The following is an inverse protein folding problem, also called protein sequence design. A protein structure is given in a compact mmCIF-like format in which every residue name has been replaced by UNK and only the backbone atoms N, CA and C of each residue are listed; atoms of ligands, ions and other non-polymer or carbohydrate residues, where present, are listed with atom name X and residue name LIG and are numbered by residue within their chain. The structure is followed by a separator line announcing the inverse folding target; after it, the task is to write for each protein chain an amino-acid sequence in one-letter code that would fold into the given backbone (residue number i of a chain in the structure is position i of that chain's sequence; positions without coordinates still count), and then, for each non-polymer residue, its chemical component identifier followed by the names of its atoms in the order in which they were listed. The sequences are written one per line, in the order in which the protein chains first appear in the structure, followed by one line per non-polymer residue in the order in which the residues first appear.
data_IF_703640160048
#
_entry.id   IF_703640160048
#
_cell.length_a   1.000
_cell.length_b   1.000
_cell.length_c   1.000
_cell.angle_alpha   90.00
_cell.angle_beta   90.00
_cell.angle_gamma   90.00
#
_symmetry.space_group_name_H-M   'P 1'
#
loop_
_entity.id
_entity.type
_entity.pdbx_description
1 polymer ?
#
# COMPACT_ATOMS: atom_id res chain seq x y z
N UNK A 1 26.93 -94.96 -19.63
CA UNK A 1 25.87 -94.83 -20.83
C UNK A 1 24.23 -95.12 -21.16
N UNK A 2 23.62 -94.85 -21.17
CA UNK A 2 22.15 -94.49 -21.54
C UNK A 2 21.13 -94.94 -20.41
N UNK A 3 20.03 -93.82 -20.07
CA UNK A 3 18.96 -94.26 -20.28
C UNK A 3 18.19 -92.57 -20.11
N UNK A 4 17.76 -92.17 -21.38
CA UNK A 4 16.94 -91.29 -21.99
C UNK A 4 15.47 -91.11 -21.37
N UNK A 5 14.99 -90.91 -20.69
CA UNK A 5 12.94 -90.90 -19.99
C UNK A 5 12.69 -89.76 -21.06
N UNK A 6 12.05 -89.97 -21.52
CA UNK A 6 10.54 -88.77 -22.18
C UNK A 6 9.57 -88.77 -20.73
N UNK A 7 9.07 -87.76 -21.01
CA UNK A 7 7.48 -87.04 -21.27
C UNK A 7 7.19 -85.70 -21.26
N UNK A 8 6.35 -85.57 -21.52
CA UNK A 8 4.77 -84.28 -21.45
C UNK A 8 5.36 -83.11 -20.51
N UNK A 9 5.28 -82.27 -22.00
CA UNK A 9 4.21 -81.01 -22.15
C UNK A 9 3.94 -80.26 -21.31
N UNK A 10 4.12 -78.71 -22.06
CA UNK A 10 3.10 -77.96 -22.40
C UNK A 10 3.67 -76.76 -23.18
N UNK A 11 2.48 -76.47 -23.89
CA UNK A 11 3.26 -75.43 -25.01
C UNK A 11 2.18 -74.05 -24.30
N UNK A 12 3.12 -72.94 -23.61
CA UNK A 12 2.22 -72.03 -23.39
C UNK A 12 3.10 -70.26 -24.16
N UNK A 13 2.43 -70.06 -25.38
CA UNK A 13 2.19 -68.55 -25.89
C UNK A 13 3.06 -67.83 -25.70
N UNK A 14 3.69 -67.65 -26.82
CA UNK A 14 3.98 -66.08 -27.15
C UNK A 14 3.62 -64.47 -26.01
N UNK A 15 4.24 -63.98 -25.90
CA UNK A 15 3.70 -62.91 -25.37
C UNK A 15 4.98 -61.83 -25.64
N UNK A 16 4.91 -60.94 -26.93
CA UNK A 16 5.69 -59.69 -27.20
C UNK A 16 5.89 -58.60 -25.96
N UNK A 17 6.47 -58.71 -25.60
CA UNK A 17 6.35 -57.06 -24.68
C UNK A 17 7.23 -56.26 -25.42
N UNK A 18 6.18 -55.24 -25.45
CA UNK A 18 6.33 -53.77 -26.00
C UNK A 18 6.79 -52.79 -25.12
N UNK A 19 8.42 -52.76 -25.07
CA UNK A 19 8.69 -51.76 -24.13
C UNK A 19 8.17 -50.32 -24.26
N UNK A 20 7.42 -49.58 -23.37
CA UNK A 20 6.64 -48.10 -23.40
C UNK A 20 8.24 -47.37 -22.83
N UNK A 21 8.26 -46.61 -23.45
CA UNK A 21 9.34 -45.27 -23.09
C UNK A 21 8.55 -44.23 -21.70
N UNK A 22 8.23 -44.49 -21.06
CA UNK A 22 7.68 -43.25 -19.86
C UNK A 22 8.70 -42.36 -19.64
N UNK A 23 8.51 -40.94 -20.07
CA UNK A 23 9.08 -39.86 -20.21
C UNK A 23 8.40 -38.77 -18.82
N UNK A 24 9.17 -39.34 -17.89
CA UNK A 24 8.80 -38.58 -16.30
C UNK A 24 8.98 -37.56 -16.31
N UNK A 25 8.08 -36.50 -16.64
CA UNK A 25 7.75 -35.35 -16.89
C UNK A 25 8.41 -34.27 -15.19
N UNK A 26 9.70 -33.80 -14.61
CA UNK A 26 9.87 -34.14 -13.66
C UNK A 26 8.87 -32.28 -13.01
N UNK A 27 7.72 -31.92 -12.44
CA UNK A 27 7.54 -30.78 -12.35
C UNK A 27 7.95 -30.16 -11.06
N UNK A 28 9.13 -29.26 -11.21
CA UNK A 28 9.70 -28.28 -11.01
C UNK A 28 8.29 -27.05 -10.26
N UNK A 29 8.23 -27.49 -8.69
CA UNK A 29 7.29 -26.79 -7.79
C UNK A 29 8.22 -25.41 -7.66
N UNK A 30 7.90 -24.47 -8.29
CA UNK A 30 8.36 -23.14 -8.55
C UNK A 30 7.77 -22.08 -7.57
N UNK A 31 8.62 -21.98 -5.69
CA UNK A 31 7.83 -21.23 -5.08
C UNK A 31 6.99 -20.11 -5.96
N UNK A 32 5.76 -19.80 -5.52
CA UNK A 32 5.57 -18.38 -5.87
C UNK A 32 5.56 -18.10 -4.74
N UNK A 33 6.79 -16.81 -4.49
CA UNK A 33 6.64 -15.67 -3.99
C UNK A 33 5.86 -14.95 -3.78
N UNK A 34 4.72 -15.23 -2.54
CA UNK A 34 4.18 -14.29 -2.07
C UNK A 34 4.61 -12.78 -1.82
N UNK A 35 4.97 -11.83 -2.91
CA UNK A 35 4.97 -10.54 -1.97
C UNK A 35 4.50 -10.55 -0.94
N UNK A 36 4.99 -10.11 0.38
CA UNK A 36 4.48 -9.49 1.41
C UNK A 36 3.25 -8.45 1.10
N UNK A 37 1.88 -8.66 1.24
CA UNK A 37 1.00 -8.22 0.59
C UNK A 37 1.24 -6.87 1.80
N UNK A 38 1.11 -6.07 1.00
CA UNK A 38 1.07 -4.24 1.65
C UNK A 38 0.04 -4.27 2.90
N UNK A 39 1.01 -4.02 4.16
CA UNK A 39 0.08 -3.71 5.56
C UNK A 39 0.23 -2.53 5.71
N UNK A 40 -0.39 -2.02 6.36
CA UNK A 40 -0.82 -0.72 6.68
C UNK A 40 -1.95 -0.85 8.26
N UNK A 41 -1.08 -1.56 9.17
CA UNK A 41 -2.38 -1.65 10.32
C UNK A 41 -1.56 -2.16 11.74
N UNK A 42 -2.30 -0.96 12.65
CA UNK A 42 -2.38 -0.93 14.11
C UNK A 42 -2.19 0.59 14.63
N UNK A 43 -1.92 0.91 15.83
CA UNK A 43 -2.17 2.68 16.27
C UNK A 43 -0.75 3.08 15.77
N UNK A 44 -0.84 3.96 14.98
CA UNK A 44 -0.08 5.26 14.22
C UNK A 44 0.21 6.91 15.02
N UNK A 45 1.04 7.49 15.45
CA UNK A 45 1.38 8.55 15.55
C UNK A 45 1.62 9.15 14.20
N UNK A 46 0.43 10.03 13.43
CA UNK A 46 0.77 10.89 12.23
C UNK A 46 1.32 12.53 12.49
N UNK A 47 2.00 12.73 11.87
CA UNK A 47 2.36 13.80 12.44
C UNK A 47 3.25 14.43 11.18
N UNK A 48 2.00 15.54 10.74
CA UNK A 48 2.54 16.55 9.63
C UNK A 48 3.54 17.66 10.14
N UNK A 49 4.83 17.65 9.33
CA UNK A 49 5.91 18.42 9.47
C UNK A 49 5.46 20.20 8.94
N UNK A 50 4.74 20.73 9.44
CA UNK A 50 3.93 22.01 9.19
C UNK A 50 5.07 23.24 9.48
N UNK A 51 6.21 22.78 10.04
CA UNK A 51 7.42 23.84 10.43
C UNK A 51 8.07 23.54 9.21
N UNK A 52 8.27 22.86 8.58
CA UNK A 52 9.27 21.91 6.82
C UNK A 52 8.45 22.94 5.86
N UNK A 53 7.34 23.31 5.56
CA UNK A 53 6.38 23.59 4.78
C UNK A 53 7.56 24.01 3.42
N UNK A 54 7.14 23.60 2.26
CA UNK A 54 7.39 24.08 0.97
C UNK A 54 6.60 24.27 0.22
N UNK A 55 7.17 25.06 -0.80
CA UNK A 55 5.84 25.40 -2.20
C UNK A 55 5.99 26.99 -2.88
N UNK A 56 4.97 27.04 -3.59
CA UNK A 56 5.02 28.24 -4.19
C UNK A 56 3.83 29.30 -3.30
N UNK A 57 3.23 28.74 -2.78
CA UNK A 57 2.09 29.67 -2.11
C UNK A 57 2.30 30.63 -1.10
N UNK A 58 1.96 31.50 -0.70
CA UNK A 58 2.25 32.80 0.62
C UNK A 58 1.52 31.72 2.05
N UNK A 59 0.84 30.43 1.91
CA UNK A 59 0.58 29.50 2.96
C UNK A 59 1.82 28.50 3.28
N UNK A 60 2.81 28.21 1.86
CA UNK A 60 3.64 27.67 2.33
C UNK A 60 5.44 28.43 3.57
N UNK A 61 5.30 29.64 3.28
CA UNK A 61 6.21 30.83 3.60
C UNK A 61 5.51 30.87 5.00
N UNK A 62 4.59 30.52 5.66
CA UNK A 62 4.22 30.94 7.03
C UNK A 62 4.57 29.79 7.74
N UNK A 63 4.74 30.41 8.95
CA UNK A 63 5.47 29.54 10.26
C UNK A 63 4.44 29.18 10.92
N UNK A 64 4.06 27.55 10.92
CA UNK A 64 3.41 26.58 11.64
C UNK A 64 4.30 25.86 12.59
N UNK A 65 3.58 24.97 13.95
CA UNK A 65 3.75 24.01 14.32
C UNK A 65 3.54 22.92 14.10
N UNK A 66 4.32 21.55 13.64
CA UNK A 66 3.73 20.73 13.33
C UNK A 66 2.56 20.13 14.10
N UNK A 67 1.53 19.35 13.38
CA UNK A 67 0.70 18.73 13.89
C UNK A 67 0.90 17.04 14.14
N UNK A 68 0.17 16.50 15.31
CA UNK A 68 0.44 15.54 15.58
C UNK A 68 -0.95 14.59 16.09
N UNK A 69 -1.17 13.36 15.86
CA UNK A 69 -2.62 13.33 16.29
C UNK A 69 -2.27 11.12 16.04
N UNK A 70 -2.92 10.35 16.76
CA UNK A 70 -3.07 9.41 16.63
C UNK A 70 -4.03 8.64 15.86
N UNK A 71 -3.96 7.70 15.12
CA UNK A 71 -4.85 6.72 14.40
C UNK A 71 -5.01 5.20 14.54
N UNK A 72 -5.78 4.71 14.43
CA UNK A 72 -5.92 3.49 14.38
C UNK A 72 -6.42 3.13 12.93
N UNK A 73 -5.53 2.32 12.06
CA UNK A 73 -5.58 1.85 10.58
C UNK A 73 -5.78 0.51 10.70
N UNK A 74 -6.14 -0.02 9.57
CA UNK A 74 -6.39 -1.47 8.97
C UNK A 74 -6.47 -1.33 7.59
N UNK A 75 -5.73 -2.55 7.31
CA UNK A 75 -5.72 -2.50 5.65
C UNK A 75 -6.77 -4.07 5.16
N UNK A 76 -7.34 -3.56 3.88
CA UNK A 76 -8.29 -4.06 3.13
C UNK A 76 -8.02 -4.84 2.19
N UNK A 77 -7.68 -5.98 0.98
CA UNK A 77 -7.44 -6.19 0.13
C UNK A 77 -8.20 -7.00 -0.41
N UNK A 78 -9.39 -7.54 -0.34
CA UNK A 78 -10.16 -8.67 -0.58
C UNK A 78 -10.53 -8.42 -1.95
N UNK A 79 -10.51 -6.98 -2.36
CA UNK A 79 -11.43 -6.46 -3.68
C UNK A 79 -10.01 -6.44 -4.57
N UNK A 80 -8.70 -6.82 -4.70
CA UNK A 80 -7.52 -6.96 -5.60
C UNK A 80 -6.79 -5.67 -6.02
N UNK A 81 -7.25 -4.48 -4.81
CA UNK A 81 -6.43 -3.24 -4.57
C UNK A 81 -6.65 -3.31 -2.81
N UNK A 82 -5.49 -3.09 -2.35
CA UNK A 82 -4.98 -2.74 -1.10
C UNK A 82 -5.81 -1.33 -0.70
N UNK A 83 -6.76 -1.30 0.55
CA UNK A 83 -7.44 0.12 0.67
C UNK A 83 -6.82 0.12 2.29
N UNK A 84 -5.98 1.02 3.26
CA UNK A 84 -6.27 1.12 3.87
C UNK A 84 -6.88 2.11 4.69
N UNK A 85 -7.39 1.94 5.77
CA UNK A 85 -8.62 2.46 6.35
C UNK A 85 -8.15 2.92 7.45
N UNK A 86 -8.66 4.69 7.77
CA UNK A 86 -8.95 4.96 9.86
C UNK A 86 -9.91 4.23 9.91
N UNK A 87 -10.22 3.60 10.87
CA UNK A 87 -10.46 3.48 12.32
C UNK A 87 -11.19 4.18 13.54
N UNK A 88 -10.45 4.54 13.91
CA UNK A 88 -10.42 5.40 14.97
C UNK A 88 -9.57 6.77 15.11
N UNK A 89 -9.34 7.72 15.17
CA UNK A 89 -8.81 8.83 15.47
C UNK A 89 -9.44 9.87 16.38
N UNK A 90 -8.74 11.41 16.01
CA UNK A 90 -9.49 12.48 16.35
C UNK A 90 -10.94 12.94 15.99
N UNK A 91 -11.81 13.41 16.27
CA UNK A 91 -12.80 13.67 15.79
C UNK A 91 -12.58 14.66 14.53
N UNK A 92 -12.94 14.45 12.91
CA UNK A 92 -13.09 15.02 12.10
C UNK A 92 -13.24 16.44 12.03
N UNK A 93 -12.59 17.22 11.92
CA UNK A 93 -13.43 19.01 11.98
C UNK A 93 -14.55 19.10 10.38
N UNK A 94 -15.41 19.89 10.92
CA UNK A 94 -17.33 19.76 9.86
C UNK A 94 -16.65 19.94 8.71
N UNK A 95 -15.69 20.24 7.61
CA UNK A 95 -15.06 20.30 6.51
C UNK A 95 -14.06 19.60 5.64
N UNK A 96 -13.77 18.70 6.40
CA UNK A 96 -13.08 17.32 6.02
C UNK A 96 -13.60 15.96 6.26
N UNK A 97 -13.29 14.93 5.39
CA UNK A 97 -13.50 13.99 4.86
C UNK A 97 -13.78 13.07 6.04
N UNK A 98 -14.90 12.88 6.49
CA UNK A 98 -15.33 11.92 7.76
C UNK A 98 -14.53 10.62 7.51
N UNK A 99 -14.41 10.13 6.74
CA UNK A 99 -13.66 8.59 6.27
C UNK A 99 -12.42 9.05 5.62
N UNK A 100 -11.21 8.71 6.31
CA UNK A 100 -10.10 8.93 5.44
C UNK A 100 -9.52 7.40 4.98
N UNK A 101 -8.98 7.22 3.67
CA UNK A 101 -8.89 5.96 3.18
C UNK A 101 -7.96 6.02 2.15
N UNK A 102 -7.28 5.31 1.95
CA UNK A 102 -5.52 5.45 0.95
C UNK A 102 -5.71 3.81 0.10
N UNK A 103 -5.49 4.22 -1.06
CA UNK A 103 -5.26 2.97 -1.63
C UNK A 103 -3.65 2.49 -2.08
N UNK A 104 -3.37 1.41 -2.10
CA UNK A 104 -2.10 0.97 -2.19
C UNK A 104 -2.09 1.06 -3.90
N UNK A 105 -0.84 1.82 -4.17
CA UNK A 105 -0.40 2.02 -5.68
C UNK A 105 0.87 1.08 -6.28
N UNK A 106 0.85 0.12 -5.53
CA UNK A 106 2.37 -1.11 -5.61
C UNK A 106 4.14 -0.36 -4.63
N UNK A 107 3.75 0.43 -4.45
CA UNK A 107 4.70 0.94 -3.80
C UNK A 107 4.61 1.96 -2.75
N UNK A 108 3.32 2.86 -2.53
CA UNK A 108 3.05 3.84 -1.52
C UNK A 108 1.62 3.66 -1.74
N UNK A 109 0.77 4.09 -0.25
CA UNK A 109 -0.04 4.99 0.19
C UNK A 109 -0.51 5.58 -0.14
N UNK A 110 -1.40 6.12 -1.26
CA UNK A 110 -2.15 7.52 -1.78
C UNK A 110 -3.69 7.65 -1.09
N UNK A 111 -3.85 8.82 -1.20
CA UNK A 111 -5.23 9.69 -1.23
C UNK A 111 -5.64 10.86 -1.95
N UNK A 112 -6.53 10.91 -2.37
CA UNK A 112 -6.49 12.19 -3.05
C UNK A 112 -7.75 13.00 -2.67
N UNK A 113 -8.14 13.83 -2.23
CA UNK A 113 -9.66 14.89 -2.10
C UNK A 113 -9.19 16.62 -2.03
N UNK A 114 -10.22 16.99 -2.79
CA UNK A 114 -10.52 18.53 -3.08
C UNK A 114 -11.16 18.88 -2.00
N UNK A 115 -11.22 20.38 -1.32
CA UNK A 115 -11.30 20.81 -0.30
C UNK A 115 -10.81 22.49 -0.83
N UNK A 116 -11.30 23.17 0.57
CA UNK A 116 -10.98 24.45 0.60
C UNK A 116 -10.23 24.79 1.63
N UNK A 117 -8.86 25.22 1.20
CA UNK A 117 -7.53 25.61 2.03
C UNK A 117 -8.04 26.91 2.94
N UNK A 118 -7.72 26.69 4.27
CA UNK A 118 -7.68 27.78 5.13
C UNK A 118 -6.66 29.08 5.05
N UNK A 119 -6.86 29.50 3.96
CA UNK A 119 -5.49 30.76 3.89
C UNK A 119 -6.04 31.69 4.59
N UNK A 120 -4.52 32.07 5.58
CA UNK A 120 -4.38 33.24 6.34
C UNK A 120 -3.59 34.23 5.55
N UNK A 121 -3.93 35.37 5.13
CA UNK A 121 -3.42 36.31 4.96
C UNK A 121 -2.69 37.19 5.66
N UNK A 122 -1.73 37.68 5.30
CA UNK A 122 -0.71 38.51 6.17
C UNK A 122 -1.08 39.83 7.21
N UNK A 123 -2.75 40.17 6.72
CA UNK A 123 -3.44 40.93 7.32
C UNK A 123 -4.53 40.19 8.80
N UNK A 124 -3.99 38.95 8.61
CA UNK A 124 -4.62 38.27 9.43
C UNK A 124 -5.91 37.32 9.05
N UNK A 125 -6.70 38.14 8.25
CA UNK A 125 -7.83 37.69 7.23
C UNK A 125 -7.36 36.18 6.73
N UNK A 126 -8.81 35.46 6.89
CA UNK A 126 -8.61 34.17 6.60
C UNK A 126 -9.99 33.94 4.92
N UNK A 127 -9.21 33.59 4.07
CA UNK A 127 -10.05 33.18 2.93
C UNK A 127 -10.22 31.72 2.79
N UNK A 128 -11.21 31.34 2.31
CA UNK A 128 -11.18 29.55 1.90
C UNK A 128 -10.79 29.26 0.48
N UNK A 129 -10.03 29.18 -0.04
CA UNK A 129 -9.01 28.92 -1.84
C UNK A 129 -9.28 27.34 -2.07
N UNK A 130 -10.07 27.18 -3.54
CA UNK A 130 -10.30 25.72 -3.93
C UNK A 130 -9.07 24.88 -4.00
N UNK A 131 -8.65 23.55 -3.56
CA UNK A 131 -7.92 23.14 -3.43
C UNK A 131 -7.71 21.76 -3.61
N UNK A 132 -6.77 20.80 -4.39
CA UNK A 132 -6.16 19.65 -4.35
C UNK A 132 -5.09 18.75 -3.84
N UNK A 133 -5.34 17.90 -2.51
CA UNK A 133 -4.31 17.51 -2.16
C UNK A 133 -4.30 16.02 -2.53
N UNK A 134 -3.28 15.85 -2.20
CA UNK A 134 -2.37 14.43 -2.31
C UNK A 134 -1.18 14.32 -1.57
N UNK A 135 -1.80 13.06 -0.02
CA UNK A 135 -1.41 12.56 0.47
C UNK A 135 -0.36 11.14 0.27
N UNK A 136 0.45 11.22 0.30
CA UNK A 136 1.07 9.70 0.25
C UNK A 136 1.82 9.34 1.43
N UNK A 137 2.17 7.98 1.57
CA UNK A 137 2.72 7.31 2.42
C UNK A 137 3.86 6.10 1.87
N UNK A 138 5.19 6.09 2.47
CA UNK A 138 5.85 4.93 1.66
C UNK A 138 6.38 4.20 2.92
N UNK A 139 6.14 2.67 3.03
CA UNK A 139 6.14 1.57 4.33
C UNK A 139 8.12 2.49 4.11
N UNK A 140 8.19 2.21 5.20
CA UNK A 140 9.90 1.86 5.89
C UNK A 140 10.53 0.08 6.49
N UNK A 141 11.61 0.26 6.55
CA UNK A 141 11.89 -1.32 7.14
C UNK A 141 11.41 -0.96 8.68
N UNK A 142 11.67 -0.10 9.16
CA UNK A 142 11.64 -0.08 10.39
C UNK A 142 10.44 0.07 11.12
N UNK A 143 8.80 -0.31 10.09
CA UNK A 143 7.53 -0.07 10.10
C UNK A 143 6.98 1.14 10.38
N UNK A 144 7.71 2.20 10.31
CA UNK A 144 7.18 3.73 10.08
C UNK A 144 6.77 3.87 8.43
N UNK A 145 6.35 4.69 8.02
CA UNK A 145 5.61 5.12 6.97
C UNK A 145 6.38 6.69 6.98
N UNK A 146 6.67 7.04 5.44
CA UNK A 146 7.26 8.52 5.53
C UNK A 146 6.75 8.81 3.97
N UNK A 147 6.25 10.01 4.02
CA UNK A 147 5.96 10.90 2.36
C UNK A 147 5.42 12.22 2.81
N UNK A 148 4.69 12.27 1.56
CA UNK A 148 4.48 13.97 1.23
C UNK A 148 2.74 14.21 1.66
N UNK A 149 2.36 15.36 1.85
CA UNK A 149 0.87 15.55 2.14
C UNK A 149 1.14 17.11 0.98
N UNK A 150 1.03 16.74 -0.18
CA UNK A 150 0.69 18.02 -1.13
C UNK A 150 -0.21 18.46 -1.33
N UNK A 151 -0.37 19.90 -1.59
CA UNK A 151 -1.57 20.44 -1.68
C UNK A 151 -1.32 21.35 -3.28
N UNK A 152 -2.01 21.55 -4.33
CA UNK A 152 -2.49 22.66 -5.14
C UNK A 152 -3.57 23.69 -4.84
N UNK A 153 -3.25 24.47 -4.49
CA UNK A 153 -4.06 25.55 -4.38
C UNK A 153 -4.96 26.23 -5.89
N UNK A 154 -5.61 26.26 -6.49
CA UNK A 154 -6.04 25.97 -7.76
C UNK A 154 -6.47 27.70 -8.15
N UNK A 155 -7.06 28.40 -7.34
CA UNK A 155 -6.92 29.74 -7.14
C UNK A 155 -7.32 30.77 -5.78
N UNK A 156 -7.38 32.10 -6.36
CA UNK A 156 -7.78 32.34 -4.86
C UNK A 156 -6.17 33.29 -4.64
N UNK A 157 -5.93 33.79 -3.21
CA UNK A 157 -5.10 34.38 -2.59
C UNK A 157 -3.77 33.67 -2.52
N UNK A 158 -4.02 32.33 -1.93
CA UNK A 158 -3.15 31.41 -1.53
C UNK A 158 -2.75 30.57 -3.03
N UNK A 159 -3.28 30.80 -3.79
CA UNK A 159 -3.10 30.23 -5.14
C UNK A 159 -1.22 29.43 -5.59
N UNK A 160 -0.83 28.50 -5.30
CA UNK A 160 0.57 28.10 -5.62
C UNK A 160 0.26 26.25 -5.04
N UNK A 161 1.49 26.08 -4.40
CA UNK A 161 1.63 25.25 -3.85
C UNK A 161 1.71 25.07 -2.68
N UNK A 162 1.74 23.63 -1.52
CA UNK A 162 1.98 23.70 -0.81
C UNK A 162 2.79 22.30 -0.27
N UNK A 163 3.78 21.81 0.48
CA UNK A 163 4.04 20.40 0.34
C UNK A 163 4.64 20.35 1.37
N UNK A 164 4.00 19.30 2.53
CA UNK A 164 4.24 19.27 3.69
C UNK A 164 5.00 17.96 4.12
N UNK A 165 6.08 17.80 4.59
CA UNK A 165 6.76 16.03 4.63
C UNK A 165 5.43 15.58 5.84
N UNK A 166 5.25 14.02 5.58
CA UNK A 166 4.68 13.45 6.81
C UNK A 166 5.23 12.32 7.08
N UNK A 167 4.83 11.86 8.60
CA UNK A 167 5.65 10.51 9.16
C UNK A 167 4.00 9.93 9.59
N UNK A 168 3.96 8.18 9.79
CA UNK A 168 3.43 7.73 10.56
C UNK A 168 4.05 6.78 11.36
N UNK A 169 4.25 6.58 12.58
CA UNK A 169 5.03 6.23 13.69
C UNK A 169 4.57 5.13 14.52
N UNK A 170 4.47 3.95 14.54
CA UNK A 170 3.76 3.23 15.56
C UNK A 170 3.87 3.43 16.51
N UNK A 171 2.25 3.48 16.95
CA UNK A 171 2.36 3.82 18.42
C UNK A 171 1.42 3.02 19.51
N UNK A 172 2.38 2.08 20.47
CA UNK A 172 1.63 0.72 21.05
C UNK A 172 0.03 0.88 21.60
#
# INVERSE_FOLDING_TARGET
MADFGANSGAQRRLARRSLLVSAAALVIAVPVAHADEPFWGGWYKITFHTDQKSGTSIAATQQETPYTASYKITTDCSSGTCIASALDGPTPKDNVAQSTTFAWTGSQWSRSNSWRWDCTLPDGTITYDPANSVTAYTPQPDGSLAGTFQTTIDSGACQGTVVIPVTAVPSA
#
